data_IF_652852687100
#
_entry.id   IF_652852687100
#
_cell.length_a   1.000
_cell.length_b   1.000
_cell.length_c   1.000
_cell.angle_alpha   90.00
_cell.angle_beta   90.00
_cell.angle_gamma   90.00
#
_symmetry.space_group_name_H-M   'P 1'
#
loop_
_entity.id
_entity.type
_entity.pdbx_description
1 polymer ?
#
# COMPACT_ATOMS: atom_id res chain seq x y z
N UNK A 1 -31.76 24.27 27.58
CA UNK A 1 -31.27 24.19 25.64
C UNK A 1 -30.64 23.36 25.80
N UNK A 2 -31.32 22.09 25.22
CA UNK A 2 -30.65 20.84 24.63
C UNK A 2 -29.92 20.75 23.97
N UNK A 3 -28.78 20.17 23.83
CA UNK A 3 -27.44 19.87 23.18
C UNK A 3 -28.35 19.17 21.70
N UNK A 4 -28.00 19.69 20.43
CA UNK A 4 -28.55 19.29 19.11
C UNK A 4 -27.81 18.20 18.17
N UNK A 5 -26.59 17.68 18.85
CA UNK A 5 -26.22 17.06 18.31
C UNK A 5 -26.67 15.00 19.15
N UNK A 6 -27.70 14.78 19.11
CA UNK A 6 -28.70 13.41 19.38
C UNK A 6 -30.01 13.48 18.46
N UNK A 7 -29.50 12.76 17.33
CA UNK A 7 -30.36 12.80 16.14
C UNK A 7 -29.45 12.49 14.90
N UNK A 8 -29.00 11.15 14.79
CA UNK A 8 -29.11 10.47 13.40
C UNK A 8 -28.38 9.24 13.73
N UNK A 9 -28.90 8.22 14.42
CA UNK A 9 -28.33 6.83 14.19
C UNK A 9 -29.54 5.92 14.10
N UNK A 10 -30.48 5.83 13.40
CA UNK A 10 -30.89 4.70 12.77
C UNK A 10 -31.43 4.33 11.59
N UNK A 11 -30.89 4.11 10.52
CA UNK A 11 -31.06 3.67 9.19
C UNK A 11 -30.64 1.97 8.99
N UNK A 12 -30.71 1.17 9.54
CA UNK A 12 -29.90 -0.22 8.96
C UNK A 12 -30.87 -0.94 8.21
N UNK A 13 -30.74 -0.30 6.88
CA UNK A 13 -31.60 -1.11 5.60
C UNK A 13 -30.54 -2.72 5.51
N UNK A 14 -31.05 -3.46 6.30
CA UNK A 14 -31.42 -5.09 6.53
C UNK A 14 -32.40 -5.35 4.61
N UNK A 15 -32.19 -5.79 3.26
CA UNK A 15 -32.81 -6.12 2.80
C UNK A 15 -32.70 -8.08 2.45
N UNK A 16 -33.20 -8.77 3.41
CA UNK A 16 -33.19 -10.36 3.26
C UNK A 16 -34.57 -10.81 2.60
N UNK A 17 -34.73 -10.88 1.47
CA UNK A 17 -35.69 -12.10 0.89
C UNK A 17 -35.57 -12.29 -0.42
N UNK A 18 -36.06 -13.48 -1.60
CA UNK A 18 -35.48 -15.03 -1.09
C UNK A 18 -36.12 -15.38 -2.47
N UNK A 19 -35.49 -16.89 -2.41
CA UNK A 19 -35.07 -17.84 -3.57
C UNK A 19 -37.11 -17.77 -4.75
N UNK A 20 -36.83 -18.00 -6.17
CA UNK A 20 -37.25 -18.85 -6.27
C UNK A 20 -36.59 -19.82 -7.35
N UNK A 21 -36.64 -20.80 -7.66
CA UNK A 21 -36.38 -21.67 -8.30
C UNK A 21 -37.21 -21.98 -9.47
N UNK A 22 -37.49 -22.57 -10.28
CA UNK A 22 -37.35 -23.49 -10.68
C UNK A 22 -36.84 -24.31 -11.93
N UNK A 23 -36.77 -25.88 -11.94
CA UNK A 23 -36.53 -26.98 -12.98
C UNK A 23 -35.75 -26.93 -14.00
N UNK A 24 -34.74 -27.70 -13.43
CA UNK A 24 -34.62 -28.79 -14.05
C UNK A 24 -34.65 -29.57 -15.93
N UNK A 25 -33.56 -29.71 -16.89
CA UNK A 25 -33.64 -30.48 -17.27
C UNK A 25 -32.81 -31.21 -17.54
N UNK A 26 -32.34 -32.75 -18.13
CA UNK A 26 -31.36 -33.57 -17.28
C UNK A 26 -30.75 -33.76 -18.99
N UNK A 27 -28.94 -34.08 -18.53
CA UNK A 27 -28.69 -34.58 -20.16
C UNK A 27 -27.05 -35.11 -19.24
N UNK A 28 -26.86 -36.42 -19.64
CA UNK A 28 -25.37 -36.92 -19.38
C UNK A 28 -24.52 -36.70 -20.60
N UNK A 29 -23.18 -36.60 -20.01
CA UNK A 29 -21.93 -36.67 -21.10
C UNK A 29 -20.71 -36.24 -20.10
N UNK A 30 -20.57 -37.31 -19.57
CA UNK A 30 -19.04 -37.97 -19.13
C UNK A 30 -18.04 -37.77 -20.48
N UNK A 31 -17.14 -37.23 -20.60
CA UNK A 31 -15.56 -37.52 -20.47
C UNK A 31 -14.16 -37.11 -20.16
N UNK A 32 -13.59 -36.83 -19.76
CA UNK A 32 -12.17 -36.83 -19.76
C UNK A 32 -11.78 -35.44 -20.56
N UNK A 33 -10.43 -34.62 -19.67
CA UNK A 33 -9.19 -35.19 -19.42
C UNK A 33 -8.43 -33.79 -18.49
N UNK A 34 -7.30 -34.50 -17.75
CA UNK A 34 -7.10 -33.43 -17.14
C UNK A 34 -5.69 -32.89 -18.20
N UNK A 35 -5.49 -31.45 -18.73
CA UNK A 35 -4.58 -31.21 -19.15
C UNK A 35 -3.77 -29.59 -18.26
N UNK A 36 -2.69 -29.84 -17.71
CA UNK A 36 -2.11 -28.78 -17.64
C UNK A 36 -2.63 -27.49 -17.78
N UNK A 37 -3.36 -26.93 -16.83
CA UNK A 37 -3.38 -24.92 -17.53
C UNK A 37 -2.09 -24.37 -17.73
N UNK A 38 -1.45 -23.75 -18.83
CA UNK A 38 -0.22 -23.40 -18.69
C UNK A 38 -0.83 -22.42 -18.03
N UNK A 39 0.23 -21.67 -17.13
CA UNK A 39 0.59 -20.37 -16.37
C UNK A 39 0.64 -19.23 -17.52
N UNK A 40 -0.84 -18.51 -17.63
CA UNK A 40 -1.03 -17.76 -18.51
C UNK A 40 -0.02 -16.99 -18.23
N UNK A 41 0.88 -16.72 -18.96
CA UNK A 41 2.04 -15.54 -19.44
C UNK A 41 0.71 -13.88 -19.27
N UNK A 42 0.82 -13.50 -18.13
CA UNK A 42 -0.21 -12.17 -17.62
C UNK A 42 0.65 -11.47 -18.92
N UNK A 43 -0.16 -11.25 -20.07
CA UNK A 43 -0.04 -10.12 -20.68
C UNK A 43 0.04 -8.98 -20.39
N UNK A 44 1.27 -8.28 -20.26
CA UNK A 44 1.02 -7.12 -19.48
C UNK A 44 0.86 -5.92 -20.45
N UNK A 45 -0.88 -5.79 -19.83
CA UNK A 45 -1.54 -4.79 -20.84
C UNK A 45 -1.19 -2.95 -20.67
N UNK A 46 -1.25 -2.37 -21.37
CA UNK A 46 -1.13 -0.91 -21.28
C UNK A 46 -1.37 -0.27 -19.99
N UNK A 47 -2.31 -0.70 -19.60
CA UNK A 47 -2.76 -0.30 -17.58
C UNK A 47 -1.87 -0.88 -17.12
N UNK A 48 -0.60 -1.82 -17.00
CA UNK A 48 0.31 -2.19 -15.72
C UNK A 48 1.21 -1.25 -16.00
N UNK A 49 1.68 -0.71 -17.02
CA UNK A 49 2.72 0.32 -16.98
C UNK A 49 2.42 1.47 -16.23
N UNK A 50 0.98 2.29 -16.46
CA UNK A 50 0.21 3.48 -15.84
C UNK A 50 0.35 2.70 -14.15
N UNK A 51 -0.12 1.91 -13.62
CA UNK A 51 -0.08 1.21 -12.45
C UNK A 51 1.36 1.10 -11.77
N UNK A 52 2.37 0.66 -12.71
CA UNK A 52 3.83 0.48 -12.12
C UNK A 52 4.13 1.82 -11.80
N UNK A 53 4.00 3.11 -12.56
CA UNK A 53 4.33 4.06 -12.73
C UNK A 53 4.24 5.42 -11.32
N UNK A 54 2.24 4.54 -11.30
CA UNK A 54 1.60 5.50 -10.11
C UNK A 54 2.66 5.01 -8.73
N UNK A 55 2.93 3.44 -8.73
CA UNK A 55 3.60 2.84 -7.52
C UNK A 55 5.05 3.46 -7.06
N UNK A 56 5.98 4.15 -8.57
CA UNK A 56 7.40 4.78 -8.36
C UNK A 56 7.01 6.26 -8.30
N UNK A 57 5.57 6.82 -8.28
CA UNK A 57 5.58 7.89 -8.01
C UNK A 57 5.52 8.17 -6.46
N UNK A 58 4.14 7.05 -5.77
CA UNK A 58 4.07 6.97 -4.78
C UNK A 58 5.49 6.69 -3.72
N UNK A 59 6.82 5.86 -3.94
CA UNK A 59 7.87 5.55 -3.85
C UNK A 59 8.69 6.69 -3.61
N UNK A 60 8.53 7.79 -4.43
CA UNK A 60 9.96 9.03 -4.66
C UNK A 60 8.99 10.03 -3.98
N UNK A 61 7.63 9.63 -3.16
CA UNK A 61 7.13 10.66 -2.46
C UNK A 61 7.45 10.15 -1.21
N UNK A 62 7.05 8.51 -0.44
CA UNK A 62 7.71 8.47 0.94
C UNK A 62 9.17 8.66 1.15
N UNK A 63 9.94 8.41 -0.57
CA UNK A 63 11.48 9.16 -0.28
C UNK A 63 11.46 10.70 0.32
N UNK A 64 10.90 11.26 -0.15
CA UNK A 64 11.14 12.64 0.29
C UNK A 64 10.91 13.29 1.24
N UNK A 65 9.40 12.47 2.05
CA UNK A 65 9.02 12.65 3.12
C UNK A 65 10.29 11.92 4.04
N UNK A 66 10.31 11.09 3.53
CA UNK A 66 11.91 10.21 4.62
C UNK A 66 12.68 11.07 4.38
N UNK A 67 13.53 11.97 3.79
CA UNK A 67 14.01 12.65 4.14
C UNK A 67 13.99 13.83 5.06
N UNK A 68 12.60 14.29 4.97
CA UNK A 68 12.16 15.47 6.46
C UNK A 68 12.43 15.15 7.13
N UNK A 69 11.58 13.48 7.51
CA UNK A 69 12.07 12.80 8.97
C UNK A 69 13.14 12.43 9.54
N UNK A 70 14.60 12.91 8.88
CA UNK A 70 15.89 12.42 9.16
C UNK A 70 15.93 13.74 9.78
N UNK A 71 15.70 14.66 9.10
CA UNK A 71 16.25 16.00 9.08
C UNK A 71 15.37 16.89 10.91
N UNK A 72 13.97 16.46 10.71
CA UNK A 72 12.88 16.60 12.10
C UNK A 72 13.54 15.88 13.18
N UNK A 73 13.89 14.40 13.05
CA UNK A 73 14.22 13.58 14.25
C UNK A 73 15.74 14.05 14.40
N UNK A 74 16.70 14.47 13.64
CA UNK A 74 17.90 15.25 14.24
C UNK A 74 17.51 16.89 14.68
N UNK A 75 16.90 17.54 14.25
CA UNK A 75 16.54 18.77 15.63
C UNK A 75 15.44 17.98 17.01
N UNK A 76 14.65 17.42 16.93
CA UNK A 76 14.21 17.12 18.16
C UNK A 76 15.35 15.90 18.67
N UNK A 77 16.38 15.63 18.14
CA UNK A 77 16.94 14.86 19.39
C UNK A 77 18.31 16.01 19.94
N UNK A 78 18.83 17.01 18.98
CA UNK A 78 19.61 18.16 19.68
C UNK A 78 18.62 18.91 20.81
N UNK A 79 16.91 18.97 20.45
CA UNK A 79 16.43 19.37 21.68
C UNK A 79 16.40 18.71 22.89
N UNK A 80 16.01 17.54 22.88
CA UNK A 80 16.15 16.39 23.82
C UNK A 80 17.14 16.83 24.69
N UNK A 81 18.39 16.48 24.13
CA UNK A 81 19.74 16.07 24.52
C UNK A 81 20.43 17.66 25.10
N UNK A 82 20.43 18.76 24.55
CA UNK A 82 20.73 19.95 24.59
C UNK A 82 20.22 20.79 25.55
N UNK A 83 19.13 21.28 24.80
CA UNK A 83 17.89 22.28 25.77
C UNK A 83 16.75 21.56 26.71
N UNK A 84 16.53 20.59 26.60
CA UNK A 84 15.66 19.92 27.86
C UNK A 84 16.27 18.92 28.61
N UNK A 85 17.55 18.40 28.34
CA UNK A 85 18.20 17.53 28.86
C UNK A 85 17.71 16.19 29.70
N UNK A 86 16.52 15.84 28.67
CA UNK A 86 15.70 14.87 28.78
C UNK A 86 16.43 13.80 28.69
N UNK A 87 17.32 12.72 29.34
CA UNK A 87 18.22 12.16 29.14
C UNK A 87 17.53 10.46 29.30
N UNK A 88 16.12 10.06 29.67
CA UNK A 88 15.28 8.91 28.80
C UNK A 88 14.60 8.81 27.69
N UNK A 89 14.64 9.94 27.04
CA UNK A 89 14.32 9.59 25.82
C UNK A 89 15.92 9.82 24.50
N UNK A 90 16.60 10.25 25.05
CA UNK A 90 17.93 10.45 24.14
C UNK A 90 18.29 8.48 23.14
N UNK A 91 17.83 7.46 23.92
CA UNK A 91 17.64 6.65 23.32
C UNK A 91 16.86 6.13 22.60
N UNK A 92 15.45 6.40 22.48
CA UNK A 92 14.14 6.08 22.19
C UNK A 92 14.42 6.73 20.75
N UNK A 93 15.05 8.40 20.67
CA UNK A 93 14.92 9.17 19.30
C UNK A 93 16.00 9.14 18.25
N UNK A 94 16.70 8.31 19.04
CA UNK A 94 18.33 7.79 18.58
C UNK A 94 17.82 6.50 17.87
N UNK A 95 17.09 5.62 18.27
CA UNK A 95 16.70 4.61 17.69
C UNK A 95 15.23 5.13 16.52
N UNK A 96 14.40 5.73 16.56
CA UNK A 96 13.86 6.23 15.52
C UNK A 96 14.79 6.86 14.43
N UNK A 97 15.34 8.07 14.83
CA UNK A 97 16.67 8.31 13.81
C UNK A 97 17.15 7.43 13.01
N UNK A 98 17.87 6.22 13.12
CA UNK A 98 18.35 5.08 12.69
C UNK A 98 17.32 4.44 11.97
N UNK A 99 16.24 4.07 12.44
CA UNK A 99 15.25 3.21 11.27
C UNK A 99 14.83 4.32 10.90
N UNK A 100 14.83 5.73 10.70
CA UNK A 100 14.56 6.39 9.27
C UNK A 100 15.47 6.52 8.21
N UNK A 101 16.61 6.65 9.17
CA UNK A 101 17.83 6.54 7.96
C UNK A 101 18.26 5.25 7.64
N UNK A 102 17.75 4.23 8.19
CA UNK A 102 17.74 2.85 7.57
C UNK A 102 16.63 2.52 6.39
N UNK A 103 15.39 3.38 6.68
CA UNK A 103 14.25 3.17 5.63
C UNK A 103 14.69 4.52 4.26
N UNK A 104 15.32 5.15 4.66
CA UNK A 104 15.89 5.77 3.62
C UNK A 104 16.64 5.21 2.13
N UNK A 105 17.80 4.67 3.31
CA UNK A 105 18.62 4.04 2.25
C UNK A 105 17.61 2.61 1.38
N UNK A 106 16.80 2.10 2.14
CA UNK A 106 16.29 0.73 1.53
C UNK A 106 15.19 1.74 0.31
N UNK A 107 14.48 2.98 0.73
CA UNK A 107 13.80 3.07 -0.26
C UNK A 107 14.13 3.62 -1.38
N UNK A 108 15.23 4.30 -1.28
CA UNK A 108 15.89 4.67 -2.29
C UNK A 108 16.55 3.81 -2.88
N UNK A 109 17.09 2.63 -2.88
CA UNK A 109 17.17 1.41 -3.59
C UNK A 109 16.20 0.86 -3.95
N UNK A 110 15.37 0.63 -3.37
CA UNK A 110 13.76 0.35 -4.13
C UNK A 110 13.34 0.95 -5.15
N UNK A 111 13.46 2.38 -5.18
CA UNK A 111 13.10 3.16 -6.25
C UNK A 111 13.91 2.86 -7.20
N UNK A 112 15.32 2.95 -7.32
CA UNK A 112 16.22 2.72 -8.85
C UNK A 112 15.57 1.19 -8.96
N UNK A 113 16.14 0.44 -8.29
CA UNK A 113 15.37 -0.98 -8.89
C UNK A 113 13.68 -1.21 -9.60
N UNK A 114 12.91 -0.31 -8.75
CA UNK A 114 11.48 -0.24 -9.88
C UNK A 114 11.07 0.40 -10.62
N UNK A 115 12.42 1.94 -10.83
CA UNK A 115 12.44 2.26 -12.29
C UNK A 115 13.35 1.50 -13.25
N UNK A 116 14.23 0.61 -12.77
CA UNK A 116 14.39 0.09 -14.16
C UNK A 116 13.37 -1.05 -14.77
N UNK A 117 12.55 -1.39 -13.75
CA UNK A 117 11.59 -1.95 -14.18
C UNK A 117 10.51 -1.81 -14.96
N UNK A 118 10.23 -0.61 -14.01
CA UNK A 118 8.85 0.43 -15.46
C UNK A 118 9.77 0.94 -16.46
N UNK A 119 11.21 0.89 -17.06
CA UNK A 119 12.15 1.56 -17.76
C UNK A 119 11.32 0.71 -18.97
N UNK A 120 11.69 -1.07 -18.18
CA UNK A 120 12.08 -2.19 -19.51
C UNK A 120 10.52 -2.46 -19.99
N UNK A 121 8.95 -1.92 -19.14
CA UNK A 121 7.58 -2.10 -19.82
C UNK A 121 7.06 -1.35 -20.51
N UNK A 122 8.16 0.14 -20.73
CA UNK A 122 7.79 1.17 -21.65
C UNK A 122 8.39 -0.11 -23.59
N UNK A 123 7.17 0.40 -24.29
CA UNK A 123 7.65 -0.24 -25.67
C UNK A 123 8.64 0.85 -26.43
N UNK A 124 9.48 -0.06 -27.07
CA UNK A 124 10.42 0.59 -27.59
C UNK A 124 9.90 1.03 -29.19
N UNK A 125 10.32 2.21 -28.68
CA UNK A 125 9.59 3.16 -29.99
C UNK A 125 10.43 2.78 -31.36
#
# INVERSE_FOLDING_TARGET
MSDPRNVAHDKKVKQEKEHEKPEADSNAGKDKSGEDAPAAAAEQGPGDLEKSVAVLSKLKEMEFHSRANIETLAELSLTIDDELKQKEFSDPIGGLYSAQDQFQTKITELIEKYGAHVEGLKPSA
#
